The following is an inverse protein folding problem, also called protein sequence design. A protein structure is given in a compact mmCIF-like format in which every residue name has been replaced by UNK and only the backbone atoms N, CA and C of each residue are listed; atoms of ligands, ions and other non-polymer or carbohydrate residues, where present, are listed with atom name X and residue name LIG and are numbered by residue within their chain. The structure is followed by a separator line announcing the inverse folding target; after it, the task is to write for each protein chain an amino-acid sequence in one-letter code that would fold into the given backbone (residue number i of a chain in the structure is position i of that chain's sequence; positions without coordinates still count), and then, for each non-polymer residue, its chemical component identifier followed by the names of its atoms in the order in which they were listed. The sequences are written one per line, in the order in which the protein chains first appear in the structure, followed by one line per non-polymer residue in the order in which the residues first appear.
data_IF_544780602373
#
_entry.id   IF_544780602373
#
_cell.length_a   1.000
_cell.length_b   1.000
_cell.length_c   1.000
_cell.angle_alpha   90.00
_cell.angle_beta   90.00
_cell.angle_gamma   90.00
#
_symmetry.space_group_name_H-M   'P 1'
#
loop_
_entity.id
_entity.type
_entity.pdbx_description
1 polymer ?
#
# COMPACT_ATOMS: atom_id res chain seq x y z
N UNK A 1 7.51 -24.97 21.61
CA UNK A 1 6.39 -24.43 19.91
C UNK A 1 5.93 -23.24 19.99
N UNK A 2 6.19 -22.43 18.43
CA UNK A 2 6.15 -21.20 18.54
C UNK A 2 4.66 -21.48 17.34
N UNK A 3 3.58 -21.10 18.42
CA UNK A 3 2.66 -21.38 17.21
C UNK A 3 2.61 -20.12 16.10
N UNK A 4 2.75 -20.66 15.12
CA UNK A 4 2.69 -20.41 13.77
C UNK A 4 1.47 -19.27 13.47
N UNK A 5 1.37 -18.03 13.58
CA UNK A 5 0.13 -17.48 13.75
C UNK A 5 -0.15 -17.78 12.21
N UNK A 6 -1.71 -18.40 12.57
CA UNK A 6 -2.32 -19.01 11.03
C UNK A 6 -2.93 -17.38 10.44
N UNK A 7 -1.91 -16.38 9.72
CA UNK A 7 -2.38 -14.98 9.34
C UNK A 7 -3.22 -15.83 7.96
N UNK A 8 -4.54 -15.70 7.82
CA UNK A 8 -5.92 -15.89 6.91
C UNK A 8 -4.74 -15.64 5.66
N UNK A 9 -4.63 -15.90 4.66
CA UNK A 9 -4.00 -15.05 3.36
C UNK A 9 -5.25 -14.17 2.43
N UNK A 10 -4.66 -12.87 2.68
CA UNK A 10 -5.52 -11.60 2.28
C UNK A 10 -6.15 -11.86 0.88
N UNK A 11 -7.47 -11.69 0.91
CA UNK A 11 -8.14 -11.86 -0.17
C UNK A 11 -7.69 -12.29 -1.52
N UNK A 12 -6.98 -13.17 -2.30
CA UNK A 12 -6.29 -12.83 -3.52
C UNK A 12 -7.04 -12.00 -4.55
N UNK A 13 -8.22 -12.15 -4.57
CA UNK A 13 -9.38 -11.10 -5.85
C UNK A 13 -8.87 -9.97 -5.32
N UNK A 14 -8.93 -9.38 -4.51
CA UNK A 14 -8.94 -8.38 -4.59
C UNK A 14 -7.35 -7.23 -4.50
N UNK A 15 -6.44 -8.19 -4.16
CA UNK A 15 -5.26 -7.72 -4.20
C UNK A 15 -4.85 -7.63 -5.62
N UNK A 16 -5.18 -8.21 -6.39
CA UNK A 16 -4.95 -8.44 -8.14
C UNK A 16 -5.15 -6.85 -8.77
N UNK A 17 -5.93 -6.43 -8.74
CA UNK A 17 -6.51 -5.29 -9.08
C UNK A 17 -5.47 -3.52 -8.24
N UNK A 18 -5.33 -4.05 -6.74
CA UNK A 18 -4.15 -2.79 -6.61
C UNK A 18 -2.60 -3.32 -7.21
N UNK A 19 -2.85 -4.36 -6.62
CA UNK A 19 -0.65 -4.95 -7.51
C UNK A 19 -0.48 -4.50 -9.25
N UNK A 20 -1.81 -4.29 -9.94
CA UNK A 20 -1.73 -4.14 -11.44
C UNK A 20 -1.69 -2.40 -11.30
N UNK A 21 -2.52 -1.59 -10.58
CA UNK A 21 -2.44 -0.15 -10.71
C UNK A 21 -1.10 0.45 -10.16
N UNK A 22 -0.58 -0.15 -9.00
CA UNK A 22 0.71 0.25 -8.45
C UNK A 22 1.68 -0.06 -8.96
N UNK A 23 1.69 -1.54 -10.33
CA UNK A 23 2.74 -1.70 -11.09
C UNK A 23 2.93 -0.55 -12.14
N UNK A 24 1.78 0.08 -12.45
CA UNK A 24 1.73 0.81 -13.78
C UNK A 24 2.04 2.07 -13.42
N UNK A 25 2.09 2.78 -11.98
CA UNK A 25 2.34 4.13 -11.16
C UNK A 25 3.71 4.17 -11.89
N UNK A 26 4.43 5.04 -12.69
CA UNK A 26 5.98 4.93 -12.54
C UNK A 26 6.80 6.69 -11.58
N UNK A 27 6.06 6.70 -10.87
CA UNK A 27 6.52 7.41 -9.54
C UNK A 27 6.60 6.47 -8.37
N UNK A 28 5.76 5.42 -8.31
CA UNK A 28 5.45 4.27 -6.69
C UNK A 28 6.86 3.53 -7.11
N UNK A 29 7.74 3.35 -6.02
CA UNK A 29 8.77 2.57 -5.99
C UNK A 29 8.26 1.28 -5.05
N UNK A 30 7.43 1.59 -4.30
CA UNK A 30 6.81 0.37 -3.17
C UNK A 30 5.20 0.59 -2.99
N UNK A 31 4.57 -0.31 -3.12
CA UNK A 31 3.55 -0.02 -1.91
C UNK A 31 3.25 -1.39 -0.71
N UNK A 32 2.62 -0.98 0.64
CA UNK A 32 2.60 -1.85 0.85
C UNK A 32 0.99 -1.59 1.37
N UNK A 33 0.81 -2.99 1.93
CA UNK A 33 -0.36 -3.46 2.37
C UNK A 33 -0.20 -3.34 4.26
N UNK A 34 -1.42 -2.45 4.93
CA UNK A 34 -0.91 -2.52 6.43
C UNK A 34 -2.68 -2.63 7.16
N UNK A 35 -2.92 -2.11 8.23
CA UNK A 35 -4.01 -2.82 8.83
C UNK A 35 -5.01 -3.46 9.08
N UNK A 36 -6.14 -3.45 8.94
CA UNK A 36 -6.99 -4.39 9.23
C UNK A 36 -7.30 -6.04 8.04
N UNK A 37 -6.88 -5.02 6.83
CA UNK A 37 -6.76 -5.85 5.61
C UNK A 37 -6.00 -7.06 5.95
N UNK A 38 -4.14 -6.86 5.93
CA UNK A 38 -3.61 -7.35 6.37
C UNK A 38 -3.23 -7.92 7.56
N UNK A 39 -4.22 -7.63 8.43
CA UNK A 39 -4.20 -8.65 10.01
C UNK A 39 -5.15 -9.23 9.76
N UNK A 40 -6.08 -9.83 8.97
CA UNK A 40 -7.02 -10.46 8.70
C UNK A 40 -8.18 -10.21 9.93
N UNK A 41 -8.66 -8.54 9.76
CA UNK A 41 -9.06 -8.57 10.87
C UNK A 41 -10.66 -7.37 10.43
N UNK A 42 -10.32 -7.40 9.03
CA UNK A 42 -11.07 -6.71 8.55
C UNK A 42 -12.53 -7.16 8.17
N UNK A 43 -13.91 -6.13 8.68
CA UNK A 43 -15.05 -6.78 8.06
C UNK A 43 -15.50 -6.59 6.74
N UNK A 44 -16.63 -6.39 6.34
CA UNK A 44 -17.52 -6.17 5.32
C UNK A 44 -17.34 -4.51 4.93
N UNK A 45 -17.07 -3.56 5.85
CA UNK A 45 -17.49 -2.39 6.16
C UNK A 45 -15.79 -2.12 6.44
N UNK A 46 -14.78 -2.58 6.38
CA UNK A 46 -13.27 -1.96 6.38
C UNK A 46 -12.64 -1.84 5.08
N UNK A 47 -12.24 -0.38 5.36
CA UNK A 47 -11.52 0.02 4.21
C UNK A 47 -9.95 -0.35 4.46
N UNK A 48 -9.30 -0.15 3.11
CA UNK A 48 -8.00 -0.46 3.00
C UNK A 48 -6.73 0.50 3.08
N UNK A 49 -5.78 -0.20 4.11
CA UNK A 49 -4.41 0.78 4.45
C UNK A 49 -3.57 0.58 3.60
N UNK A 50 -2.88 1.49 2.67
CA UNK A 50 -2.14 1.21 1.92
C UNK A 50 -1.23 2.90 2.05
N UNK A 51 0.35 2.07 2.01
CA UNK A 51 1.00 2.94 2.40
C UNK A 51 2.05 3.26 0.74
N UNK A 52 2.28 3.99 0.10
CA UNK A 52 3.02 4.10 -0.63
C UNK A 52 4.12 5.09 -0.84
N UNK A 53 5.43 4.59 -1.29
CA UNK A 53 6.94 5.17 -1.17
C UNK A 53 6.82 5.56 -2.82
N UNK A 54 7.20 6.62 -3.03
CA UNK A 54 7.56 7.01 -4.06
C UNK A 54 8.57 7.37 -4.33
N UNK A 55 9.32 7.67 -5.52
CA UNK A 55 10.34 6.84 -6.09
C UNK A 55 11.29 9.00 -5.81
N UNK A 56 12.26 8.95 -5.08
CA UNK A 56 12.74 10.08 -4.52
C UNK A 56 13.15 11.07 -5.57
N UNK A 57 12.95 12.51 -5.67
CA UNK A 57 13.91 13.03 -6.71
C UNK A 57 15.36 13.17 -7.02
N UNK A 58 15.80 13.52 -5.44
CA UNK A 58 17.84 12.87 -4.72
C UNK A 58 17.52 11.68 -4.58
N UNK A 59 19.15 10.94 -4.28
CA UNK A 59 19.72 9.74 -3.93
C UNK A 59 18.88 9.70 -2.40
N UNK A 60 19.04 10.60 -1.24
CA UNK A 60 18.64 10.65 -0.23
C UNK A 60 17.68 11.83 0.35
N UNK A 61 16.39 11.52 0.31
CA UNK A 61 15.80 12.81 0.81
C UNK A 61 15.37 12.67 2.38
N UNK A 62 15.93 14.07 3.08
CA UNK A 62 15.10 14.41 4.06
C UNK A 62 13.52 14.09 4.38
N UNK A 63 13.37 14.05 5.22
CA UNK A 63 11.68 14.20 5.26
C UNK A 63 11.61 15.45 5.43
N UNK A 64 10.56 16.47 4.49
CA UNK A 64 10.77 17.65 4.35
C UNK A 64 8.86 17.88 3.96
N UNK A 65 8.26 19.02 4.22
CA UNK A 65 7.04 19.34 3.63
C UNK A 65 7.55 19.66 2.22
N UNK A 66 6.37 18.88 1.12
CA UNK A 66 6.20 18.67 -0.43
C UNK A 66 5.63 18.05 -1.17
N UNK A 67 4.59 18.21 -2.09
CA UNK A 67 3.58 16.99 -3.06
C UNK A 67 4.57 16.52 -4.05
N UNK A 68 4.23 15.41 -4.01
CA UNK A 68 4.45 14.66 -5.34
C UNK A 68 3.39 14.90 -6.71
N UNK A 69 3.98 15.29 -7.96
CA UNK A 69 2.97 15.84 -8.85
C UNK A 69 1.64 14.83 -9.23
N UNK A 70 1.92 13.84 -9.25
CA UNK A 70 0.60 12.45 -8.97
C UNK A 70 0.42 12.15 -7.91
N UNK A 71 0.73 12.80 -6.37
CA UNK A 71 0.18 12.16 -5.15
C UNK A 71 -1.26 12.53 -5.19
N UNK A 72 -2.09 13.70 -5.47
CA UNK A 72 -3.45 13.80 -5.25
C UNK A 72 -3.80 13.20 -6.21
N UNK A 73 -3.41 12.51 -7.62
CA UNK A 73 -4.31 11.24 -8.11
C UNK A 73 -4.54 10.05 -7.16
N UNK A 74 -3.35 9.89 -6.53
CA UNK A 74 -3.49 8.31 -5.98
C UNK A 74 -4.72 8.55 -5.25
N UNK A 75 -4.39 9.53 -4.38
CA UNK A 75 -5.61 9.55 -3.12
C UNK A 75 -7.27 10.11 -3.09
N UNK A 76 -7.36 10.13 -5.06
CA UNK A 76 -8.50 10.71 -5.23
C UNK A 76 -9.37 9.21 -6.03
N UNK A 77 -8.33 8.18 -6.72
CA UNK A 77 -8.96 7.14 -6.76
C UNK A 77 -9.54 6.16 -6.21
#
# INVERSE_FOLDING_TARGET
MEKALNVSQPDLGKIKPLREYFEKEPEGSMAFLFGSQAKSLARDSSDWDIGVYFKPKDYLELEKEGDYPNENKIWSD
#
